data_IF_293165626428
#
_entry.id   IF_293165626428
#
_cell.length_a   1.000
_cell.length_b   1.000
_cell.length_c   1.000
_cell.angle_alpha   90.00
_cell.angle_beta   90.00
_cell.angle_gamma   90.00
#
_symmetry.space_group_name_H-M   'P 1'
#
loop_
_entity.id
_entity.type
_entity.pdbx_description
1 polymer ?
#
# COMPACT_ATOMS: atom_id res chain seq x y z
N UNK A 1 13.11 18.87 9.09
CA UNK A 1 12.66 18.56 7.70
C UNK A 1 13.19 18.92 6.33
N UNK A 2 13.96 19.90 5.85
CA UNK A 2 14.85 20.71 5.53
C UNK A 2 15.95 19.49 5.04
N UNK A 3 16.46 18.53 5.67
CA UNK A 3 17.71 17.82 4.98
C UNK A 3 16.77 16.82 3.86
N UNK A 4 15.56 16.03 3.95
CA UNK A 4 14.46 15.18 3.63
C UNK A 4 14.22 15.79 2.49
N UNK A 5 14.05 17.15 2.30
CA UNK A 5 13.99 18.46 1.42
C UNK A 5 14.84 17.96 0.10
N UNK A 6 16.16 18.43 0.70
CA UNK A 6 17.81 18.19 0.27
C UNK A 6 18.01 16.95 -0.34
N UNK A 7 17.17 15.56 0.23
CA UNK A 7 17.93 14.54 -0.39
C UNK A 7 16.68 14.08 -1.24
N UNK A 8 15.50 14.59 -1.47
CA UNK A 8 14.61 14.39 -2.69
C UNK A 8 14.71 15.20 -3.98
N UNK A 9 15.40 16.81 -3.38
CA UNK A 9 16.22 17.50 -4.53
C UNK A 9 16.94 16.34 -5.33
N UNK A 10 18.19 15.79 -4.46
CA UNK A 10 19.24 15.28 -4.55
C UNK A 10 18.42 14.01 -5.70
N UNK A 11 17.88 13.10 -5.12
CA UNK A 11 17.27 12.36 -6.11
C UNK A 11 16.78 12.68 -6.93
N UNK A 12 15.26 13.35 -7.28
CA UNK A 12 14.98 13.73 -8.47
C UNK A 12 15.49 14.83 -9.39
N UNK A 13 16.24 15.66 -9.14
CA UNK A 13 17.07 16.73 -9.95
C UNK A 13 15.88 17.87 -10.05
N UNK A 14 14.77 17.91 -9.13
CA UNK A 14 14.02 18.76 -9.21
C UNK A 14 13.84 19.71 -8.16
N UNK A 15 13.38 21.12 -8.09
CA UNK A 15 13.98 21.87 -7.26
C UNK A 15 12.08 22.10 -6.61
N UNK A 16 12.18 22.32 -4.94
CA UNK A 16 11.16 22.26 -4.18
C UNK A 16 10.25 22.92 -4.27
N UNK A 17 10.71 24.10 -4.76
CA UNK A 17 9.92 25.49 -5.26
C UNK A 17 8.39 25.13 -6.68
N UNK A 18 9.46 24.29 -7.53
CA UNK A 18 8.26 23.71 -8.76
C UNK A 18 7.54 22.25 -8.05
N UNK A 19 8.14 21.47 -6.88
CA UNK A 19 7.28 20.58 -6.65
C UNK A 19 7.06 20.38 -5.40
N UNK A 20 6.63 21.47 -4.48
CA UNK A 20 6.36 21.61 -3.11
C UNK A 20 5.34 20.73 -2.61
N UNK A 21 4.22 20.49 -3.05
CA UNK A 21 3.19 19.54 -2.81
C UNK A 21 3.94 18.20 -2.80
N UNK A 22 4.34 17.39 -3.94
CA UNK A 22 5.09 16.38 -4.09
C UNK A 22 6.01 15.74 -3.13
N UNK A 23 7.21 16.80 -2.25
CA UNK A 23 8.35 16.63 -1.73
C UNK A 23 7.68 16.59 -0.56
N UNK A 24 6.25 17.69 0.07
CA UNK A 24 6.16 17.84 1.10
C UNK A 24 5.41 16.39 1.42
N UNK A 25 4.76 15.83 0.81
CA UNK A 25 3.88 14.59 1.14
C UNK A 25 4.78 13.52 1.09
N UNK A 26 5.92 12.98 0.38
CA UNK A 26 6.69 12.17 0.68
C UNK A 26 7.69 12.43 1.84
N UNK A 27 7.73 13.66 2.23
CA UNK A 27 8.76 13.77 3.39
C UNK A 27 7.86 13.22 4.51
N UNK A 28 6.99 13.74 4.48
CA UNK A 28 5.92 13.92 5.94
C UNK A 28 5.48 12.24 5.67
N UNK A 29 4.97 11.76 5.07
CA UNK A 29 4.56 10.58 5.24
C UNK A 29 5.67 9.21 5.21
N UNK A 30 6.74 9.31 4.73
CA UNK A 30 8.01 8.66 5.26
C UNK A 30 8.38 8.87 6.56
N UNK A 31 8.29 10.23 7.25
CA UNK A 31 8.34 10.25 8.10
C UNK A 31 7.59 9.70 9.41
N UNK A 32 6.55 9.57 9.45
CA UNK A 32 5.48 8.96 9.91
C UNK A 32 5.37 7.27 9.73
N UNK A 33 5.71 6.93 8.43
CA UNK A 33 6.21 5.62 8.51
C UNK A 33 7.23 5.09 9.47
N UNK A 34 8.53 5.50 9.31
CA UNK A 34 9.78 5.47 10.10
C UNK A 34 9.41 4.95 11.45
N UNK A 35 8.07 6.14 11.87
CA UNK A 35 7.84 6.35 13.78
C UNK A 35 6.84 5.10 13.86
N UNK A 36 5.78 4.69 12.85
CA UNK A 36 4.67 3.53 13.11
C UNK A 36 5.45 2.38 12.88
N UNK A 37 6.48 2.15 11.90
CA UNK A 37 7.11 1.05 12.55
C UNK A 37 8.48 0.93 13.97
N UNK A 38 8.84 1.70 14.36
CA UNK A 38 9.58 1.67 15.20
C UNK A 38 8.43 1.63 16.48
N UNK A 39 7.62 1.86 16.60
CA UNK A 39 6.13 1.24 17.20
C UNK A 39 5.96 0.38 17.19
N UNK A 40 6.26 -0.42 16.19
CA UNK A 40 5.88 -1.61 16.08
C UNK A 40 4.52 -2.06 15.04
N UNK A 41 4.26 -1.17 14.50
CA UNK A 41 3.17 -1.00 13.08
C UNK A 41 3.62 -1.21 11.98
N UNK A 42 3.42 -2.61 11.46
CA UNK A 42 4.07 -3.08 10.31
C UNK A 42 2.70 -3.02 9.07
N UNK A 43 3.20 -2.52 7.77
CA UNK A 43 2.42 -2.34 6.85
C UNK A 43 1.33 -3.61 6.47
N UNK A 44 0.40 -3.09 6.32
CA UNK A 44 -1.23 -4.58 6.39
C UNK A 44 -2.70 -4.45 6.06
N UNK A 45 -3.30 -5.46 5.94
CA UNK A 45 -4.37 -4.70 4.87
C UNK A 45 -5.85 -4.62 6.05
N UNK A 46 -5.38 -4.62 7.36
CA UNK A 46 -6.22 -3.85 8.42
C UNK A 46 -5.87 -3.04 9.32
N UNK A 47 -6.51 -2.17 9.99
CA UNK A 47 -6.61 -1.03 11.21
C UNK A 47 -5.44 -0.10 10.96
N UNK A 48 -4.45 -0.14 11.92
CA UNK A 48 -3.08 0.65 11.57
C UNK A 48 -2.21 0.31 10.73
N UNK A 49 -1.98 -0.99 10.44
CA UNK A 49 -0.93 -1.61 9.02
C UNK A 49 -1.59 -0.96 7.96
N UNK A 50 -2.91 -1.11 7.70
CA UNK A 50 -3.39 -0.31 6.65
C UNK A 50 -3.02 1.04 6.89
N UNK A 51 -3.49 1.78 7.37
CA UNK A 51 -3.04 3.24 7.44
C UNK A 51 -1.63 3.40 6.81
N UNK A 52 -0.75 2.70 7.58
CA UNK A 52 0.87 2.67 7.38
C UNK A 52 1.29 2.09 6.52
N UNK A 53 0.29 1.28 5.53
CA UNK A 53 0.62 1.03 4.30
C UNK A 53 -0.09 1.94 3.42
N UNK A 54 -0.91 2.68 3.46
CA UNK A 54 -1.32 3.43 2.56
C UNK A 54 -0.75 4.89 2.28
N UNK A 55 0.23 5.09 3.73
CA UNK A 55 1.00 6.33 3.89
C UNK A 55 2.48 6.15 2.67
N UNK A 56 2.85 5.03 3.00
CA UNK A 56 3.88 4.29 1.99
C UNK A 56 3.84 4.48 0.89
N UNK A 57 2.74 3.93 0.15
CA UNK A 57 2.48 3.91 -1.00
C UNK A 57 2.24 5.68 -1.92
N UNK A 58 1.49 6.53 -1.14
CA UNK A 58 1.71 7.62 -1.55
C UNK A 58 2.66 8.46 -1.73
N UNK A 59 3.82 8.05 -0.40
CA UNK A 59 4.81 8.84 -0.64
C UNK A 59 5.47 8.11 -1.86
N UNK A 60 5.30 6.84 -1.72
CA UNK A 60 6.09 5.93 -3.43
C UNK A 60 5.58 6.92 -4.85
N UNK A 61 4.51 7.01 -4.39
CA UNK A 61 3.73 7.29 -5.88
C UNK A 61 3.37 8.83 -6.40
N UNK A 62 4.44 9.68 -5.40
CA UNK A 62 4.65 11.39 -5.31
C UNK A 62 6.28 10.99 -5.43
N UNK A 63 6.72 10.28 -5.34
CA UNK A 63 8.23 10.18 -5.79
C UNK A 63 8.37 9.69 -6.80
N UNK A 64 7.32 8.69 -7.43
CA UNK A 64 7.51 8.61 -9.03
C UNK A 64 7.13 9.34 -9.88
N UNK A 65 6.24 10.59 -9.32
CA UNK A 65 5.97 11.73 -10.32
C UNK A 65 7.19 12.83 -10.13
N UNK A 66 7.92 12.86 -8.67
CA UNK A 66 9.19 13.22 -9.00
C UNK A 66 10.17 13.04 -10.14
N UNK A 67 9.98 11.72 -10.50
CA UNK A 67 11.13 10.91 -11.87
C UNK A 67 11.47 10.32 -10.99
N UNK A 68 11.87 10.05 -9.54
CA UNK A 68 12.28 8.80 -9.02
C UNK A 68 11.74 7.46 -9.40
N UNK A 69 12.15 6.80 -9.89
CA UNK A 69 11.78 5.78 -10.56
C UNK A 69 12.27 4.03 -10.26
N UNK A 70 13.25 4.91 -9.32
CA UNK A 70 14.43 3.44 -8.61
C UNK A 70 13.42 3.41 -7.55
N UNK A 71 14.22 2.14 -6.28
CA UNK A 71 14.14 2.37 -4.89
C UNK A 71 15.06 3.68 -4.62
N UNK A 72 14.40 4.25 -3.49
CA UNK A 72 14.83 5.53 -2.52
C UNK A 72 15.01 5.39 -1.11
N UNK A 73 13.60 4.84 -0.62
CA UNK A 73 13.50 4.91 1.00
C UNK A 73 14.57 4.18 1.74
N UNK A 74 15.74 3.58 1.37
CA UNK A 74 16.77 3.52 2.58
C UNK A 74 17.75 4.79 2.14
N UNK A 75 17.58 5.58 1.05
CA UNK A 75 18.44 7.08 1.34
C UNK A 75 17.76 8.18 1.87
N UNK A 76 15.92 8.26 2.07
CA UNK A 76 15.54 9.40 3.01
C UNK A 76 15.55 9.08 4.00
N UNK A 77 15.04 7.50 4.56
CA UNK A 77 15.21 6.67 5.62
C UNK A 77 16.68 7.27 6.91
N UNK A 78 17.35 6.95 5.97
CA UNK A 78 18.57 7.57 6.56
C UNK A 78 19.21 8.34 6.95
N UNK A 79 18.31 9.66 6.13
CA UNK A 79 18.41 11.20 6.29
C UNK A 79 17.27 11.35 8.06
N UNK A 80 16.24 10.93 7.37
CA UNK A 80 15.10 11.02 9.33
C UNK A 80 15.50 10.34 10.16
N UNK A 81 16.55 8.91 10.22
CA UNK A 81 16.96 8.78 11.20
C UNK A 81 17.99 9.57 11.98
N UNK A 82 18.88 9.91 11.10
CA UNK A 82 20.24 11.45 11.35
C UNK A 82 19.38 12.34 12.36
N UNK A 83 18.33 13.04 11.59
CA UNK A 83 17.59 13.74 12.25
C UNK A 83 16.88 13.61 13.64
N UNK A 84 16.52 12.21 13.64
CA UNK A 84 15.57 12.03 14.79
C UNK A 84 16.55 11.12 16.11
N UNK A 85 17.55 10.72 15.94
CA UNK A 85 18.31 9.52 16.71
C UNK A 85 18.93 10.32 17.99
N UNK A 86 18.66 11.80 18.46
CA UNK A 86 19.47 12.26 19.71
C UNK A 86 18.00 12.02 20.34
N UNK A 87 16.86 12.48 20.26
CA UNK A 87 15.87 12.59 20.56
C UNK A 87 14.69 11.23 20.92
N UNK A 88 15.02 10.57 20.00
CA UNK A 88 14.62 9.13 19.78
C UNK A 88 15.67 7.89 19.29
N UNK A 89 16.20 7.65 20.54
CA UNK A 89 17.67 6.94 20.21
C UNK A 89 17.07 5.33 19.73
N UNK A 90 16.11 4.77 19.92
CA UNK A 90 15.75 3.90 19.47
C UNK A 90 15.26 3.63 18.16
N UNK A 91 15.20 4.94 17.37
CA UNK A 91 15.14 4.48 16.13
C UNK A 91 16.40 4.47 15.03
N UNK A 92 17.40 4.72 15.87
CA UNK A 92 18.68 4.50 14.99
C UNK A 92 19.17 2.81 15.47
N UNK A 93 19.01 2.53 16.52
CA UNK A 93 18.60 1.10 17.17
C UNK A 93 17.97 0.07 16.27
N UNK A 94 16.54 0.26 15.34
CA UNK A 94 16.08 -0.60 14.87
C UNK A 94 15.78 0.00 13.21
N UNK A 95 17.25 0.73 13.02
CA UNK A 95 17.46 0.99 11.37
C UNK A 95 17.52 0.18 10.34
N UNK A 96 17.37 -1.02 11.13
CA UNK A 96 17.89 -2.16 9.66
C UNK A 96 16.07 -2.71 9.59
N UNK A 97 15.74 -2.64 10.44
CA UNK A 97 14.14 -3.51 10.38
C UNK A 97 13.13 -2.59 9.71
N UNK A 98 13.24 -1.09 10.46
CA UNK A 98 12.57 0.19 9.16
C UNK A 98 12.91 -0.29 7.97
N UNK A 99 14.42 -0.32 7.39
CA UNK A 99 14.91 -0.29 6.21
C UNK A 99 14.56 -1.60 5.16
N UNK A 100 14.31 -2.49 6.19
CA UNK A 100 13.49 -4.08 5.66
C UNK A 100 11.91 -3.91 5.40
N UNK A 101 11.64 -3.44 6.05
CA UNK A 101 9.85 -3.49 5.64
C UNK A 101 9.84 -2.20 5.14
N UNK A 102 10.50 -1.19 4.96
CA UNK A 102 9.89 -0.12 3.62
C UNK A 102 10.37 -0.76 2.79
N UNK A 103 11.68 -0.76 2.49
CA UNK A 103 12.15 -1.10 1.27
C UNK A 103 11.24 -2.90 0.36
N UNK A 104 10.98 -3.76 1.29
CA UNK A 104 9.74 -5.07 1.08
C UNK A 104 8.90 -4.19 0.13
N UNK A 105 7.93 -2.98 0.51
CA UNK A 105 6.52 -2.42 0.43
C UNK A 105 6.85 -1.68 -0.74
N UNK A 106 8.36 -0.99 -0.57
CA UNK A 106 8.47 0.00 -2.01
C UNK A 106 8.16 -0.82 -3.10
N UNK A 107 9.42 -2.10 -3.25
CA UNK A 107 9.27 -2.98 -4.09
C UNK A 107 8.34 -3.82 -5.08
N UNK A 108 7.11 -4.26 -3.77
CA UNK A 108 6.43 -4.67 -4.51
C UNK A 108 5.04 -3.57 -4.85
N UNK A 109 5.22 -2.28 -4.26
CA UNK A 109 4.29 -1.21 -4.74
C UNK A 109 4.56 -0.77 -6.18
N UNK A 110 6.10 -0.72 -6.49
CA UNK A 110 6.40 -0.17 -7.66
C UNK A 110 5.88 -0.75 -8.79
N UNK A 111 5.89 -2.73 -9.09
CA UNK A 111 5.40 -3.04 -9.76
C UNK A 111 4.02 -2.94 -10.01
N UNK A 112 3.58 -2.85 -8.76
CA UNK A 112 2.22 -2.65 -8.96
C UNK A 112 1.72 -1.37 -9.24
N UNK A 113 2.39 -0.50 -9.08
CA UNK A 113 2.30 1.04 -9.37
C UNK A 113 2.06 1.04 -11.06
N UNK A 114 3.58 1.13 -11.56
CA UNK A 114 3.70 1.22 -13.07
C UNK A 114 2.20 0.02 -13.79
N UNK A 115 2.10 -1.18 -13.72
CA UNK A 115 1.14 -1.52 -14.20
C UNK A 115 -0.43 -1.33 -13.57
N UNK A 116 -0.43 -0.41 -12.97
CA UNK A 116 -1.65 0.30 -12.15
C UNK A 116 -2.44 1.86 -13.58
N UNK A 117 -0.87 2.02 -13.67
CA UNK A 117 -0.62 3.46 -14.59
C UNK A 117 -1.23 2.96 -15.88
N UNK A 118 -0.27 2.25 -16.08
CA UNK A 118 -0.83 2.14 -17.61
C UNK A 118 -2.42 1.23 -17.53
N UNK A 119 -2.96 0.21 -16.86
CA UNK A 119 -4.20 -0.23 -17.26
C UNK A 119 -5.40 1.31 -16.91
N UNK A 120 -4.82 1.92 -15.99
CA UNK A 120 -5.69 3.35 -15.77
C UNK A 120 -5.95 4.03 -16.79
N UNK A 121 -4.97 4.08 -17.46
CA UNK A 121 -5.16 5.26 -19.09
C UNK A 121 -6.20 4.38 -20.04
N UNK A 122 -5.97 3.19 -19.75
CA UNK A 122 -7.50 2.04 -20.99
C UNK A 122 -8.51 2.17 -20.29
N UNK A 123 -8.62 1.89 -19.02
CA UNK A 123 -9.94 1.82 -18.32
C UNK A 123 -10.73 3.28 -18.23
N UNK A 124 -10.34 4.48 -17.76
CA UNK A 124 -10.18 5.53 -17.93
C UNK A 124 -11.20 6.27 -19.13
N UNK A 125 -11.18 5.67 -20.26
CA UNK A 125 -11.24 6.41 -21.65
C UNK A 125 -12.35 7.48 -21.48
N UNK A 126 -13.85 6.69 -20.93
CA UNK A 126 -14.74 7.37 -20.86
C UNK A 126 -15.38 7.97 -19.29
N UNK A 127 -14.11 8.07 -19.06
CA UNK A 127 -14.19 8.25 -17.08
C UNK A 127 -13.84 7.46 -16.08
N UNK A 128 -13.82 8.12 -14.96
CA UNK A 128 -13.88 7.03 -13.88
C UNK A 128 -15.02 6.78 -13.32
N UNK A 129 -15.75 5.23 -13.11
CA UNK A 129 -16.55 4.77 -12.59
C UNK A 129 -16.43 3.93 -10.65
N UNK A 130 -17.01 3.94 -10.44
CA UNK A 130 -16.79 2.64 -8.89
C UNK A 130 -16.26 1.42 -9.49
N UNK A 131 -16.23 0.96 -10.50
CA UNK A 131 -16.49 -0.70 -11.74
C UNK A 131 -15.05 -0.17 -11.68
N UNK A 132 -14.16 0.75 -12.53
CA UNK A 132 -12.85 1.21 -13.09
C UNK A 132 -12.11 1.28 -11.73
N UNK A 133 -12.37 2.04 -10.57
CA UNK A 133 -11.83 1.65 -9.30
C UNK A 133 -11.82 0.49 -8.76
N UNK A 134 -12.64 -0.34 -8.46
CA UNK A 134 -12.49 -2.09 -8.44
C UNK A 134 -11.93 -2.53 -9.02
N UNK A 135 -11.79 -2.55 -10.34
CA UNK A 135 -10.95 -3.30 -11.20
C UNK A 135 -9.65 -2.94 -10.92
N UNK A 136 -9.74 -1.80 -10.98
CA UNK A 136 -7.71 -0.86 -10.56
C UNK A 136 -7.09 -2.05 -9.42
N UNK A 137 -8.12 -1.29 -8.17
CA UNK A 137 -7.95 -2.36 -6.81
C UNK A 137 -8.04 -3.46 -7.09
N UNK A 138 -9.00 -4.89 -7.30
CA UNK A 138 -9.24 -5.39 -6.93
C UNK A 138 -8.09 -6.90 -7.98
N UNK A 139 -7.91 -6.19 -9.44
CA UNK A 139 -7.15 -6.98 -10.12
C UNK A 139 -5.40 -6.85 -10.26
N UNK A 140 -5.38 -5.51 -9.99
CA UNK A 140 -3.92 -4.30 -10.29
C UNK A 140 -3.60 -4.30 -9.04
N UNK A 141 -4.17 -4.49 -7.80
CA UNK A 141 -3.85 -3.57 -6.77
C UNK A 141 -3.14 -2.27 -6.83
N UNK A 142 -3.55 -1.56 -7.60
CA UNK A 142 -3.84 0.31 -7.68
C UNK A 142 -4.86 0.59 -6.64
N UNK A 143 -4.26 1.18 -5.22
CA UNK A 143 -5.01 2.00 -4.49
C UNK A 143 -6.37 2.96 -4.63
N UNK A 144 -7.52 2.76 -4.18
CA UNK A 144 -8.67 3.43 -4.51
C UNK A 144 -8.53 4.82 -4.76
N UNK A 145 -7.86 5.58 -3.62
CA UNK A 145 -7.28 7.10 -3.56
C UNK A 145 -6.44 8.03 -4.89
N UNK A 146 -5.49 7.00 -4.77
CA UNK A 146 -4.51 7.12 -5.99
C UNK A 146 -5.30 7.12 -7.60
N UNK A 147 -6.28 6.05 -7.79
CA UNK A 147 -7.19 6.25 -9.10
C UNK A 147 -7.90 7.59 -9.23
N UNK A 148 -8.32 8.02 -7.85
CA UNK A 148 -9.21 9.10 -7.90
C UNK A 148 -8.29 10.12 -7.85
N UNK A 149 -7.01 10.35 -7.40
CA UNK A 149 -6.15 11.54 -7.84
C UNK A 149 -5.66 11.46 -8.85
N UNK A 150 -5.02 10.50 -9.55
CA UNK A 150 -5.43 10.37 -11.08
C UNK A 150 -5.53 10.79 -11.69
N UNK A 151 -7.40 10.62 -11.52
CA UNK A 151 -8.46 11.11 -12.53
C UNK A 151 -8.34 12.70 -12.28
N UNK A 152 -8.46 13.14 -11.44
CA UNK A 152 -8.55 14.67 -11.00
C UNK A 152 -7.45 15.33 -11.81
N UNK A 153 -5.55 14.89 -11.55
CA UNK A 153 -4.93 15.13 -12.19
C UNK A 153 -4.64 15.26 -13.50
N UNK A 154 -5.69 14.07 -14.04
CA UNK A 154 -5.29 13.95 -15.78
C UNK A 154 -6.80 14.97 -16.21
N UNK A 155 -7.53 15.59 -15.45
CA UNK A 155 -9.34 16.22 -15.69
C UNK A 155 -10.12 14.82 -16.59
N UNK A 156 -9.46 13.80 -15.78
CA UNK A 156 -10.94 12.72 -16.26
C UNK A 156 -11.88 13.09 -15.07
N UNK A 157 -13.44 12.61 -15.85
CA UNK A 157 -14.24 12.85 -15.25
C UNK A 157 -14.44 11.50 -14.13
N UNK A 158 -15.16 12.32 -13.04
CA UNK A 158 -15.00 10.73 -11.87
C UNK A 158 -16.50 11.21 -11.57
N UNK A 159 -17.27 9.87 -11.61
CA UNK A 159 -18.52 9.68 -11.46
C UNK A 159 -18.75 10.13 -10.09
N UNK A 160 -20.23 10.61 -9.42
CA UNK A 160 -20.65 11.03 -8.34
C UNK A 160 -20.34 10.39 -7.38
N UNK A 161 -21.39 8.96 -7.99
CA UNK A 161 -21.77 7.95 -6.84
C UNK A 161 -20.63 6.84 -6.90
N UNK A 162 -19.34 7.02 -7.33
CA UNK A 162 -17.97 6.07 -8.00
C UNK A 162 -17.92 5.09 -6.31
N UNK A 163 -17.81 6.07 -5.61
CA UNK A 163 -17.53 5.29 -3.80
C UNK A 163 -18.59 4.17 -3.48
N UNK A 164 -20.30 4.52 -3.68
CA UNK A 164 -21.52 3.46 -3.34
C UNK A 164 -20.85 2.67 -4.16
N UNK A 165 -21.09 2.47 -5.25
CA UNK A 165 -20.38 1.68 -6.71
C UNK A 165 -19.21 0.64 -6.03
N UNK A 166 -18.46 1.55 -5.59
CA UNK A 166 -16.82 0.65 -5.72
C UNK A 166 -17.47 -0.35 -4.02
N UNK A 167 -18.46 0.09 -3.11
CA UNK A 167 -18.62 -0.25 -1.91
C UNK A 167 -19.72 -1.59 -2.03
N UNK A 168 -20.08 -1.25 -3.03
CA UNK A 168 -21.20 -2.18 -3.36
C UNK A 168 -20.37 -3.76 -3.95
N UNK A 169 -19.77 -3.06 -4.85
CA UNK A 169 -18.49 -4.33 -5.24
C UNK A 169 -17.80 -5.41 -4.51
N UNK A 170 -16.93 -4.16 -3.45
CA UNK A 170 -16.00 -4.74 -2.65
C UNK A 170 -16.62 -5.83 -1.59
N UNK A 171 -18.29 -5.29 -1.34
CA UNK A 171 -19.31 -6.14 -0.20
C UNK A 171 -19.51 -7.47 -1.21
N UNK A 172 -19.99 -7.51 -2.51
CA UNK A 172 -19.91 -8.93 -3.44
C UNK A 172 -18.88 -9.73 -3.19
N UNK A 173 -17.61 -8.85 -3.22
CA UNK A 173 -16.37 -9.57 -3.71
C UNK A 173 -16.26 -10.74 -1.71
N UNK A 174 -16.83 -9.88 -0.98
CA UNK A 174 -16.00 -10.53 0.17
C UNK A 174 -17.60 -11.42 0.78
N UNK A 175 -18.59 -11.46 -0.04
CA UNK A 175 -19.65 -12.58 0.47
C UNK A 175 -19.24 -13.77 -0.80
N UNK A 176 -19.16 -13.93 -1.47
CA UNK A 176 -18.25 -14.76 -2.40
C UNK A 176 -16.93 -15.41 -1.95
N UNK A 177 -15.98 -14.75 -1.79
CA UNK A 177 -15.40 -15.18 -0.63
C UNK A 177 -15.20 -16.18 0.27
N UNK A 178 -16.03 -15.05 1.17
CA UNK A 178 -16.79 -16.43 2.29
C UNK A 178 -17.39 -17.52 2.27
N UNK A 179 -18.81 -17.53 0.89
CA UNK A 179 -18.99 -18.54 0.71
C UNK A 179 -18.19 -19.58 -0.20
N UNK A 180 -17.25 -19.40 -0.39
CA UNK A 180 -16.27 -20.24 -1.34
C UNK A 180 -15.36 -21.22 -0.05
N UNK A 181 -14.79 -20.26 1.49
CA UNK A 181 -14.40 -20.52 1.99
C UNK A 181 -15.30 -22.04 3.21
N UNK A 182 -16.58 -21.11 3.00
CA UNK A 182 -17.66 -22.23 3.83
C UNK A 182 -17.91 -23.26 2.66
N UNK A 183 -17.86 -23.39 1.89
CA UNK A 183 -17.94 -24.50 0.50
C UNK A 183 -16.67 -25.72 0.89
N UNK A 184 -15.80 -25.50 1.16
CA UNK A 184 -14.59 -26.23 1.13
C UNK A 184 -14.34 -26.73 2.77
N UNK A 185 -14.95 -25.93 3.66
CA UNK A 185 -14.43 -26.41 5.09
C UNK A 185 -16.01 -27.61 4.93
N UNK A 186 -16.85 -27.93 4.26
CA UNK A 186 -18.08 -28.50 3.99
C UNK A 186 -17.53 -29.87 3.90
N UNK A 187 -16.70 -30.10 2.90
CA UNK A 187 -16.10 -31.47 2.35
C UNK A 187 -14.99 -31.78 2.81
N UNK A 188 -14.69 -31.41 3.81
CA UNK A 188 -13.36 -32.00 5.03
C UNK A 188 -13.32 -33.13 5.84
N UNK A 189 -14.32 -32.97 6.40
CA UNK A 189 -15.32 -34.21 7.75
C UNK A 189 -16.24 -34.72 7.74
N UNK A 190 -16.92 -35.65 6.83
CA UNK A 190 -17.41 -36.56 6.58
C UNK A 190 -16.93 -38.04 6.15
N UNK A 191 -16.88 -38.75 7.24
CA UNK A 191 -16.18 -40.08 6.71
C UNK A 191 -14.94 -40.84 6.89
N UNK A 192 -14.50 -41.26 8.10
CA UNK A 192 -13.95 -42.74 9.06
C UNK A 192 -14.66 -42.41 10.32
N UNK A 193 -15.51 -43.54 10.51
CA UNK A 193 -15.73 -43.92 12.03
C UNK A 193 -14.99 -45.12 11.84
N UNK A 194 -14.28 -45.16 13.29
CA UNK A 194 -13.04 -46.29 13.35
C UNK A 194 -13.84 -46.85 14.39
N UNK A 195 -13.92 -48.24 13.72
CA UNK A 195 -14.32 -49.29 14.39
C UNK A 195 -13.74 -49.85 15.27
N UNK A 196 -13.65 -49.40 16.78
CA UNK A 196 -13.52 -50.13 18.03
C UNK A 196 -13.37 -51.91 17.87
N UNK A 197 -12.59 -52.43 17.23
CA UNK A 197 -11.75 -53.70 17.52
C UNK A 197 -11.64 -54.14 18.90
N UNK A 198 -12.71 -54.62 19.34
CA UNK A 198 -12.36 -55.01 21.00
C UNK A 198 -11.14 -56.76 20.93
N UNK A 199 -10.51 -56.28 21.52
CA UNK A 199 -9.51 -57.63 21.68
C UNK A 199 -9.93 -57.74 23.53
N UNK A 200 -10.57 -59.44 23.16
CA UNK A 200 -10.48 -60.35 24.41
C UNK A 200 -9.35 -60.69 24.51
N UNK A 201 -8.77 -60.68 25.94
CA UNK A 201 -7.90 -61.48 26.47
C UNK A 201 -8.18 -62.57 27.23
N UNK A 202 -7.87 -63.98 27.01
CA UNK A 202 -7.97 -65.01 27.35
C UNK A 202 -6.79 -65.32 28.65
#
# INVERSE_FOLDING_TARGET
>A
MQPVIDKLEELSGKSYDAHTNSMRVVSDHLRGAVFLINDGVLPGNKEQGYVMRRLLRRAVRFAFELGIEQNFLEEVIKVIVEIYKIDYPDIAQKYNEVVEVLNKEERIFRQTLRKGIREFSKLTKDGLTGKEIFTLYDTYGFPVELSVEEAYKQNINVAADWREDFDNLMNEQKQRSQTATKGIFKGGLGGQTLQHKKYHIS
#
